data_IF_916129294906
#
_entry.id   IF_916129294906
#
_cell.length_a   1.000
_cell.length_b   1.000
_cell.length_c   1.000
_cell.angle_alpha   90.00
_cell.angle_beta   90.00
_cell.angle_gamma   90.00
#
_symmetry.space_group_name_H-M   'P 1'
#
loop_
_entity.id
_entity.type
_entity.pdbx_description
1 polymer ?
#
# COMPACT_ATOMS: atom_id res chain seq x y z
N UNK A 1 -25.70 -24.46 -10.36
CA UNK A 1 -24.37 -24.09 -11.16
C UNK A 1 -24.52 -22.17 -10.59
N UNK A 2 -24.01 -21.60 -10.17
CA UNK A 2 -24.02 -20.07 -10.59
C UNK A 2 -23.18 -19.51 -10.88
N UNK A 3 -23.17 -18.83 -12.10
CA UNK A 3 -22.41 -18.30 -12.74
C UNK A 3 -21.32 -17.03 -11.82
N UNK A 4 -20.45 -17.19 -11.85
CA UNK A 4 -19.65 -16.46 -11.00
C UNK A 4 -19.56 -15.01 -11.91
N UNK A 5 -19.89 -13.89 -11.26
CA UNK A 5 -19.59 -13.18 -11.83
C UNK A 5 -17.98 -12.34 -11.99
N UNK A 6 -17.47 -12.42 -13.49
CA UNK A 6 -16.25 -12.15 -13.90
C UNK A 6 -16.05 -10.73 -13.40
N UNK A 7 -15.31 -10.16 -12.68
CA UNK A 7 -14.84 -8.55 -12.39
C UNK A 7 -14.05 -8.78 -13.53
N UNK A 8 -14.70 -7.85 -14.14
CA UNK A 8 -13.35 -6.95 -15.46
C UNK A 8 -12.48 -5.98 -14.54
N UNK A 9 -11.63 -5.71 -14.32
CA UNK A 9 -11.19 -4.59 -13.96
C UNK A 9 -10.33 -3.92 -15.30
N UNK A 10 -11.05 -3.19 -15.74
CA UNK A 10 -10.82 -2.86 -16.95
C UNK A 10 -10.01 -1.05 -16.25
N UNK A 11 -8.84 -1.12 -16.93
CA UNK A 11 -7.56 -0.11 -16.73
C UNK A 11 -8.06 1.39 -16.90
N UNK A 12 -8.25 2.12 -15.89
CA UNK A 12 -8.82 3.46 -16.32
C UNK A 12 -7.16 4.31 -16.25
N UNK A 13 -6.48 4.70 -17.62
CA UNK A 13 -5.62 5.30 -17.92
C UNK A 13 -5.43 6.89 -17.18
N UNK A 14 -6.37 7.50 -17.18
CA UNK A 14 -6.95 8.78 -16.67
C UNK A 14 -6.79 9.23 -15.54
N UNK A 15 -7.24 7.66 -14.37
CA UNK A 15 -8.25 7.68 -13.00
C UNK A 15 -6.56 7.20 -12.50
N UNK A 16 -5.91 6.25 -13.03
CA UNK A 16 -4.47 6.26 -12.64
C UNK A 16 -3.44 7.62 -12.63
N UNK A 17 -3.56 8.03 -13.82
CA UNK A 17 -2.46 9.66 -13.60
C UNK A 17 -2.76 10.63 -12.83
N UNK A 18 -4.54 10.34 -12.80
CA UNK A 18 -4.87 11.49 -11.40
C UNK A 18 -4.11 10.91 -10.06
N UNK A 19 -4.36 9.69 -10.08
CA UNK A 19 -4.15 9.39 -8.84
C UNK A 19 -2.66 9.55 -8.42
N UNK A 20 -1.62 9.64 -9.36
CA UNK A 20 -0.02 9.46 -9.50
C UNK A 20 -0.06 11.24 -9.05
N UNK A 21 -0.60 11.87 -9.64
CA UNK A 21 -0.63 13.55 -9.93
C UNK A 21 -1.00 14.38 -8.29
N UNK A 22 -2.04 13.75 -7.70
CA UNK A 22 -2.39 13.64 -6.63
C UNK A 22 -1.71 13.76 -5.47
N UNK A 23 -1.15 12.26 -5.37
CA UNK A 23 -0.22 11.37 -5.19
C UNK A 23 1.00 12.58 -4.87
N UNK A 24 1.66 12.74 -5.89
CA UNK A 24 2.78 13.35 -6.16
C UNK A 24 2.89 14.99 -5.30
N UNK A 25 1.37 15.60 -5.65
CA UNK A 25 1.41 16.85 -4.55
C UNK A 25 1.08 16.60 -3.37
N UNK A 26 0.36 15.70 -2.69
CA UNK A 26 0.18 15.36 -1.55
C UNK A 26 1.40 15.39 -0.89
N UNK A 27 2.25 14.35 -1.40
CA UNK A 27 3.76 14.32 -0.89
C UNK A 27 4.90 15.48 -0.99
N UNK A 28 4.41 16.39 -2.25
CA UNK A 28 5.83 17.82 -2.29
C UNK A 28 4.79 18.56 -1.30
N UNK A 29 3.92 19.16 -0.70
CA UNK A 29 2.44 19.44 -0.20
C UNK A 29 3.44 19.57 1.10
N UNK A 30 2.46 18.52 1.60
CA UNK A 30 3.95 17.61 2.80
C UNK A 30 5.43 17.82 3.39
N UNK A 31 5.90 17.75 2.23
CA UNK A 31 7.67 17.86 2.81
C UNK A 31 7.86 19.53 2.93
N UNK A 32 7.11 20.25 1.57
CA UNK A 32 7.38 21.63 2.08
C UNK A 32 6.78 22.36 2.64
N UNK A 33 5.31 21.99 3.04
CA UNK A 33 4.26 23.10 4.35
C UNK A 33 4.95 22.42 5.51
N UNK A 34 5.81 22.08 5.51
CA UNK A 34 6.11 21.36 7.21
C UNK A 34 4.92 21.05 7.93
N UNK A 35 3.78 20.30 6.84
CA UNK A 35 2.36 19.99 8.10
C UNK A 35 2.67 18.73 8.61
N UNK A 36 3.86 17.89 8.51
CA UNK A 36 4.75 16.98 9.34
C UNK A 36 6.23 17.38 9.88
N UNK A 37 5.71 17.58 10.88
CA UNK A 37 7.09 17.65 11.56
C UNK A 37 8.34 16.63 10.87
N UNK A 38 9.32 17.47 10.60
CA UNK A 38 10.34 16.79 9.63
C UNK A 38 10.17 15.08 9.05
N UNK A 39 9.94 14.87 8.19
CA UNK A 39 10.04 13.42 7.59
C UNK A 39 11.82 13.15 8.30
N UNK A 40 11.98 11.86 8.86
CA UNK A 40 12.57 11.34 9.67
C UNK A 40 13.71 12.24 9.13
N UNK A 41 15.02 13.13 9.57
CA UNK A 41 16.13 12.93 8.96
C UNK A 41 16.66 11.99 8.68
N UNK A 42 17.40 12.10 7.65
CA UNK A 42 17.39 10.61 6.62
C UNK A 42 18.90 10.35 7.49
N UNK A 43 19.04 9.72 8.12
CA UNK A 43 20.14 9.14 9.18
C UNK A 43 20.52 7.96 7.79
N UNK A 44 21.46 8.48 6.74
CA UNK A 44 21.85 7.12 5.64
C UNK A 44 22.15 6.16 6.33
N UNK A 45 21.10 4.85 6.19
CA UNK A 45 21.57 4.03 6.62
C UNK A 45 22.42 3.31 5.92
N UNK A 46 23.01 2.27 6.74
CA UNK A 46 24.00 1.46 5.17
C UNK A 46 23.31 0.66 4.36
N UNK A 47 23.51 0.34 3.57
CA UNK A 47 23.17 -0.03 2.09
C UNK A 47 22.50 -1.38 2.38
N UNK A 48 23.15 -2.34 2.87
CA UNK A 48 22.62 -3.50 3.74
C UNK A 48 21.87 -3.45 4.25
N UNK A 49 21.42 -2.31 4.74
CA UNK A 49 20.13 -2.53 5.65
C UNK A 49 19.20 -2.16 4.73
N UNK A 50 18.84 -1.14 3.57
CA UNK A 50 17.96 -0.89 2.79
C UNK A 50 17.93 -2.63 1.58
N UNK A 51 18.84 -3.15 1.51
CA UNK A 51 18.61 -4.08 0.42
C UNK A 51 17.98 -5.72 1.23
N UNK A 52 18.41 -5.89 2.60
CA UNK A 52 17.96 -6.58 3.31
C UNK A 52 16.52 -6.34 3.77
N UNK A 53 16.15 -5.34 4.21
CA UNK A 53 14.67 -4.68 4.18
C UNK A 53 14.03 -4.91 3.21
N UNK A 54 14.61 -4.46 1.77
CA UNK A 54 13.95 -5.10 0.21
C UNK A 54 13.94 -6.41 0.00
N UNK A 55 14.56 -7.05 0.38
CA UNK A 55 14.22 -8.64 -0.05
C UNK A 55 13.74 -9.27 0.97
N UNK A 56 13.76 -9.42 2.42
CA UNK A 56 13.12 -9.32 2.80
C UNK A 56 11.29 -9.09 2.70
N UNK A 57 10.98 -8.19 2.94
CA UNK A 57 9.77 -7.37 2.28
C UNK A 57 9.35 -8.06 1.24
N UNK A 58 9.97 -7.82 -0.39
CA UNK A 58 9.66 -8.84 -1.37
C UNK A 58 9.37 -10.15 -0.99
N UNK A 59 10.64 -10.92 -0.34
CA UNK A 59 9.97 -12.28 0.22
C UNK A 59 8.50 -12.26 0.78
N UNK A 60 7.92 -11.75 1.96
CA UNK A 60 7.11 -11.85 2.23
C UNK A 60 5.84 -11.66 1.16
N UNK A 61 6.05 -10.54 0.43
CA UNK A 61 4.79 -10.09 -0.50
C UNK A 61 4.18 -11.84 -1.12
N UNK A 62 5.58 -12.02 -2.07
CA UNK A 62 5.37 -13.11 -2.86
C UNK A 62 5.00 -14.45 -2.48
N UNK A 63 5.78 -14.94 -1.20
CA UNK A 63 5.07 -15.55 0.19
C UNK A 63 3.81 -15.81 0.55
N UNK A 64 3.30 -14.72 0.65
CA UNK A 64 1.96 -14.09 1.44
C UNK A 64 1.26 -14.46 -0.01
N UNK A 65 1.16 -13.89 -1.12
CA UNK A 65 0.43 -13.89 -2.59
C UNK A 65 0.39 -15.72 -2.75
N UNK A 66 1.11 -16.07 -2.95
CA UNK A 66 1.44 -18.00 -2.62
C UNK A 66 0.66 -18.69 -2.03
N UNK A 67 0.59 -17.88 -0.65
CA UNK A 67 0.05 -18.86 0.54
C UNK A 67 -1.71 -18.77 0.44
N UNK A 68 -2.03 -17.32 0.11
CA UNK A 68 -3.58 -16.95 -0.52
C UNK A 68 -4.22 -17.61 -1.52
N UNK A 69 -3.49 -17.74 -2.53
CA UNK A 69 -3.65 -18.01 -3.73
C UNK A 69 -3.61 -19.77 -3.94
N UNK A 70 -2.89 -20.60 -2.66
CA UNK A 70 -2.75 -21.77 -2.53
C UNK A 70 -4.22 -22.04 -1.92
N UNK A 71 -4.70 -21.17 -0.88
CA UNK A 71 -5.44 -21.75 0.17
C UNK A 71 -6.88 -21.30 -0.52
N UNK A 72 -6.90 -20.09 -1.33
CA UNK A 72 -8.27 -19.81 -2.88
C UNK A 72 -8.91 -21.02 -3.11
N UNK A 73 -7.13 -22.04 -4.22
CA UNK A 73 -7.34 -23.03 -4.45
C UNK A 73 -7.86 -24.33 -4.02
N UNK A 74 -7.35 -24.78 -2.58
CA UNK A 74 -7.72 -26.12 -2.20
C UNK A 74 -9.43 -25.37 -1.41
N UNK A 75 -9.62 -24.34 -0.67
CA UNK A 75 -11.31 -24.49 -0.16
C UNK A 75 -12.01 -23.90 -0.83
N UNK A 76 -12.21 -23.80 -2.57
CA UNK A 76 -12.84 -23.06 -3.30
C UNK A 76 -13.54 -21.62 -2.76
N UNK A 77 -12.39 -21.24 -2.13
CA UNK A 77 -13.11 -19.78 -1.59
C UNK A 77 -12.56 -18.82 -2.52
N UNK A 78 -14.15 -18.22 -3.26
CA UNK A 78 -13.75 -17.69 -4.67
C UNK A 78 -13.24 -16.11 -4.08
N UNK A 79 -11.85 -15.62 -4.04
CA UNK A 79 -11.82 -14.65 -4.76
C UNK A 79 -12.07 -14.57 -5.98
N UNK A 80 -12.93 -13.07 -6.80
CA UNK A 80 -13.04 -12.94 -7.92
C UNK A 80 -12.03 -13.26 -8.78
N UNK A 81 -12.18 -14.18 -9.85
CA UNK A 81 -11.67 -14.03 -10.89
C UNK A 81 -11.34 -12.66 -11.61
N UNK A 82 -10.35 -12.17 -11.22
CA UNK A 82 -10.10 -10.66 -12.46
C UNK A 82 -10.26 -11.07 -13.74
N UNK A 83 -10.82 -11.15 -14.47
CA UNK A 83 -10.20 -10.77 -15.90
C UNK A 83 -9.34 -9.95 -16.11
N UNK A 84 -8.40 -9.90 -16.20
CA UNK A 84 -6.96 -8.39 -16.28
C UNK A 84 -7.45 -8.52 -18.35
N UNK A 85 -7.29 -7.90 -18.68
CA UNK A 85 -7.60 -7.20 -20.01
C UNK A 85 -5.97 -6.40 -20.13
N UNK A 86 -5.17 -7.34 -21.58
CA UNK A 86 -4.18 -6.63 -21.09
C UNK A 86 -3.94 -5.87 -22.28
N UNK A 87 -3.48 -4.76 -22.53
CA UNK A 87 -3.43 -3.93 -23.63
C UNK A 87 -2.65 -4.40 -25.05
N UNK A 88 -3.20 -4.82 -26.48
CA UNK A 88 -2.59 -4.85 -27.15
C UNK A 88 -2.01 -3.87 -28.18
N UNK A 89 -1.55 -2.78 -27.77
CA UNK A 89 -0.54 -2.30 -28.62
C UNK A 89 0.17 -1.69 -27.39
N UNK A 90 1.81 -1.27 -28.10
CA UNK A 90 2.72 -0.80 -27.62
C UNK A 90 2.65 0.32 -26.63
N UNK A 91 1.75 1.41 -27.25
CA UNK A 91 1.13 2.88 -26.19
C UNK A 91 0.52 1.99 -24.92
N UNK A 92 -0.40 1.21 -25.28
CA UNK A 92 -1.68 0.52 -24.28
C UNK A 92 -0.72 -0.09 -23.32
N UNK A 93 0.83 -0.48 -23.46
CA UNK A 93 1.67 -1.02 -22.77
C UNK A 93 2.46 -0.42 -21.67
N UNK A 94 2.82 1.16 -22.60
CA UNK A 94 3.37 2.32 -21.66
C UNK A 94 2.43 2.20 -20.68
N UNK A 95 1.11 2.68 -21.24
CA UNK A 95 0.22 3.60 -20.23
C UNK A 95 0.21 2.07 -19.25
N UNK A 96 0.30 1.17 -19.30
CA UNK A 96 0.20 0.04 -18.00
C UNK A 96 1.11 -0.10 -17.18
N UNK A 97 2.28 0.21 -17.58
CA UNK A 97 3.01 -0.02 -16.95
C UNK A 97 3.60 1.40 -16.18
N UNK A 98 2.88 3.00 -16.34
CA UNK A 98 3.30 4.17 -15.73
C UNK A 98 2.10 3.68 -14.90
N UNK A 99 1.08 3.40 -15.46
CA UNK A 99 -0.02 2.80 -14.38
C UNK A 99 0.14 2.22 -12.97
N UNK A 100 0.83 0.78 -13.20
CA UNK A 100 1.05 -0.02 -12.27
C UNK A 100 2.26 1.10 -11.25
N UNK A 101 3.04 1.77 -11.64
CA UNK A 101 3.79 2.64 -11.12
C UNK A 101 3.34 3.60 -10.15
N UNK A 102 2.06 4.39 -10.98
CA UNK A 102 1.19 5.34 -10.51
C UNK A 102 0.63 4.77 -9.21
N UNK A 103 0.21 3.91 -8.95
CA UNK A 103 -0.81 2.88 -8.46
C UNK A 103 -0.37 2.73 -6.78
N UNK A 104 1.05 2.19 -7.10
CA UNK A 104 1.87 1.97 -5.97
C UNK A 104 2.51 3.11 -5.57
N UNK A 105 3.19 4.14 -5.98
CA UNK A 105 3.09 5.60 -5.78
C UNK A 105 2.06 6.05 -4.93
N UNK A 106 0.97 5.82 -5.44
CA UNK A 106 -0.21 6.49 -4.69
C UNK A 106 -0.74 5.85 -3.43
N UNK A 107 -0.27 4.48 -3.07
CA UNK A 107 -0.79 3.61 -2.61
C UNK A 107 0.62 3.85 -1.03
N UNK A 108 1.05 3.58 -1.22
CA UNK A 108 2.46 4.24 -0.47
C UNK A 108 2.22 5.82 0.00
N UNK A 109 2.13 6.33 -0.62
CA UNK A 109 2.09 8.10 -0.31
C UNK A 109 0.90 8.03 0.72
N UNK A 110 -0.41 7.62 0.35
CA UNK A 110 -1.59 7.13 0.99
C UNK A 110 -1.84 6.78 2.26
N UNK A 111 -1.12 5.76 2.10
CA UNK A 111 -1.58 4.36 3.68
C UNK A 111 -0.11 4.40 4.28
N UNK A 112 0.60 4.85 3.95
CA UNK A 112 2.32 4.46 4.57
C UNK A 112 2.49 5.98 4.73
N UNK A 113 2.51 6.69 4.15
CA UNK A 113 3.05 7.70 4.64
C UNK A 113 2.24 9.55 5.18
N UNK A 114 0.87 9.55 4.58
CA UNK A 114 -0.28 10.64 4.88
C UNK A 114 -0.81 10.16 5.93
N UNK A 115 -1.72 8.86 5.67
CA UNK A 115 -2.92 8.55 6.62
C UNK A 115 -2.58 8.29 8.30
N UNK A 116 -0.99 7.31 8.62
CA UNK A 116 -0.79 7.20 9.97
C UNK A 116 -1.02 8.76 10.62
N UNK A 117 -0.44 9.78 9.80
CA UNK A 117 0.27 11.35 10.48
C UNK A 117 -1.12 11.84 10.36
N UNK A 118 -1.96 11.97 9.73
CA UNK A 118 -2.82 12.63 9.38
C UNK A 118 -3.93 12.52 10.51
N UNK A 119 -3.93 10.83 10.74
CA UNK A 119 -4.75 10.39 11.83
C UNK A 119 -4.41 10.83 13.91
N UNK A 120 -2.92 10.75 13.47
CA UNK A 120 -2.01 10.92 14.79
C UNK A 120 -2.24 12.64 15.04
N UNK A 121 -2.24 13.41 14.23
CA UNK A 121 -2.30 14.90 14.13
C UNK A 121 -3.71 15.05 14.71
N UNK A 122 -4.85 14.71 14.32
CA UNK A 122 -6.26 14.66 14.68
C UNK A 122 -6.61 14.62 15.81
N UNK A 123 -6.21 13.05 16.21
CA UNK A 123 -6.36 12.66 17.50
C UNK A 123 -5.89 13.07 18.74
N UNK A 124 -4.40 13.21 18.29
CA UNK A 124 -3.57 14.02 19.81
C UNK A 124 -4.32 15.29 20.15
N UNK A 125 -4.62 16.63 18.54
CA UNK A 125 -5.47 18.11 18.79
C UNK A 125 -6.77 17.39 19.78
N UNK A 126 -7.29 16.67 19.18
CA UNK A 126 -8.75 16.14 20.16
C UNK A 126 -8.63 15.84 21.59
N UNK A 127 -7.59 15.28 21.53
CA UNK A 127 -7.35 14.39 22.69
C UNK A 127 -6.72 15.98 24.21
N UNK A 128 -6.08 16.80 23.67
CA UNK A 128 -5.06 17.72 24.04
C UNK A 128 -6.40 18.56 24.81
N UNK A 129 -7.30 19.08 23.76
CA UNK A 129 -8.56 19.83 23.90
C UNK A 129 -9.20 19.18 24.73
N UNK A 130 -9.67 17.72 25.11
CA UNK A 130 -9.97 17.02 26.25
C UNK A 130 -9.48 17.07 27.50
N UNK A 131 -7.66 17.01 27.16
CA UNK A 131 -7.32 16.67 28.51
C UNK A 131 -7.50 17.95 29.50
N UNK A 132 -7.90 19.01 29.04
CA UNK A 132 -8.51 20.17 30.35
C UNK A 132 -9.64 19.19 31.45
N UNK A 133 -9.77 18.03 30.91
CA UNK A 133 -10.67 17.79 31.99
C UNK A 133 -10.58 16.23 32.48
N UNK A 134 -9.46 15.68 31.84
CA UNK A 134 -9.11 14.44 32.67
C UNK A 134 -7.58 13.99 32.31
N UNK A 135 -6.91 13.92 33.53
CA UNK A 135 -5.28 13.64 33.52
C UNK A 135 -4.53 11.81 33.42
N UNK A 136 -5.24 11.85 32.55
CA UNK A 136 -5.02 10.31 31.75
C UNK A 136 -4.20 10.84 30.47
N UNK A 137 -2.84 10.77 30.39
CA UNK A 137 -2.13 10.99 29.40
C UNK A 137 -2.15 9.27 28.75
N UNK A 138 -2.73 9.48 27.29
CA UNK A 138 -2.95 8.01 26.25
C UNK A 138 -1.03 8.67 26.20
N UNK A 139 -0.80 7.52 26.37
CA UNK A 139 0.65 7.03 25.84
C UNK A 139 0.82 7.23 24.36
N UNK A 140 1.64 8.12 23.75
CA UNK A 140 2.11 8.56 22.57
C UNK A 140 2.23 7.54 21.45
N UNK A 141 2.86 6.38 22.21
CA UNK A 141 3.28 5.09 21.52
C UNK A 141 1.88 4.30 21.06
N UNK A 142 1.25 4.43 21.90
CA UNK A 142 -0.07 3.54 21.93
C UNK A 142 -0.81 4.16 20.93
N UNK A 143 -1.20 5.74 20.69
CA UNK A 143 -1.99 6.76 19.57
C UNK A 143 -0.68 6.10 18.49
N UNK A 144 0.22 6.11 18.73
CA UNK A 144 1.18 5.49 17.26
C UNK A 144 0.59 4.45 16.62
N UNK A 145 0.67 3.25 17.20
CA UNK A 145 0.55 2.43 16.79
C UNK A 145 -1.17 1.75 16.32
N UNK A 146 -2.21 2.38 17.35
CA UNK A 146 -3.52 2.72 16.67
C UNK A 146 -3.70 3.45 15.35
N UNK A 147 -2.99 4.55 15.43
CA UNK A 147 -2.87 5.37 13.78
C UNK A 147 -2.63 4.17 12.77
N UNK A 148 -1.39 3.69 12.65
CA UNK A 148 -0.69 2.60 12.10
C UNK A 148 -1.88 1.84 11.36
N UNK A 149 -2.48 1.17 12.60
CA UNK A 149 -3.60 -0.15 12.63
C UNK A 149 -4.73 0.44 11.74
N UNK A 150 -4.81 1.45 11.74
CA UNK A 150 -6.53 2.30 11.16
C UNK A 150 -5.76 2.64 9.52
N UNK A 151 -4.98 3.24 9.52
CA UNK A 151 -4.17 3.06 7.89
C UNK A 151 -3.94 1.90 7.24
N UNK A 152 -3.57 1.05 7.82
CA UNK A 152 -3.23 -0.83 7.58
C UNK A 152 -4.62 -1.37 6.90
N UNK A 153 -5.51 -1.19 8.09
CA UNK A 153 -7.05 -1.32 8.08
C UNK A 153 -7.84 -0.85 6.54
N UNK A 154 -7.44 0.60 6.71
CA UNK A 154 -7.97 1.32 5.15
C UNK A 154 -7.36 0.71 3.89
N UNK A 155 -6.02 0.29 3.72
CA UNK A 155 -5.62 -0.20 3.33
C UNK A 155 -5.93 -1.71 2.35
N UNK A 156 -6.40 -2.34 3.56
CA UNK A 156 -6.99 -3.71 3.38
C UNK A 156 -8.19 -3.83 2.75
N UNK A 157 -9.00 -2.81 3.33
CA UNK A 157 -10.37 -2.47 3.10
C UNK A 157 -10.63 -2.35 1.31
N UNK A 158 -9.48 -1.53 1.24
CA UNK A 158 -9.54 -1.02 -0.49
C UNK A 158 -9.19 -2.26 -1.33
N UNK A 159 -8.28 -3.01 -1.33
CA UNK A 159 -8.99 -4.28 -1.84
C UNK A 159 -10.00 -5.36 -1.46
N UNK A 160 -10.85 -5.04 -0.70
CA UNK A 160 -12.06 -6.23 -0.54
C UNK A 160 -12.50 -6.40 -1.65
N UNK A 161 -12.46 -5.42 -2.69
CA UNK A 161 -13.08 -6.15 -4.12
C UNK A 161 -12.45 -7.52 -4.69
N UNK A 162 -11.18 -7.95 -4.15
CA UNK A 162 -10.57 -9.73 -4.50
C UNK A 162 -11.02 -10.12 -3.32
N UNK A 163 -12.12 -9.94 -2.74
CA UNK A 163 -12.37 -11.03 -1.44
C UNK A 163 -11.93 -11.21 -0.53
N UNK A 164 -12.08 -11.89 0.47
CA UNK A 164 -11.81 -11.49 1.49
C UNK A 164 -10.09 -12.46 2.06
N UNK A 165 -9.69 -13.31 1.14
CA UNK A 165 -8.37 -14.02 0.88
C UNK A 165 -7.14 -12.74 0.48
N UNK A 166 -7.99 -11.64 -0.71
CA UNK A 166 -7.19 -10.52 -1.01
C UNK A 166 -7.20 -9.47 -0.03
N UNK A 167 -8.38 -9.32 0.64
CA UNK A 167 -7.76 -8.46 1.48
C UNK A 167 -6.60 -8.64 2.74
N UNK A 168 -6.81 -9.95 3.09
CA UNK A 168 -6.22 -10.63 3.94
C UNK A 168 -4.77 -10.15 3.05
N UNK A 169 -4.60 -10.42 2.45
CA UNK A 169 -3.12 -10.82 1.58
C UNK A 169 -2.76 -9.33 1.73
N UNK A 170 -3.97 -8.43 1.52
CA UNK A 170 -3.26 -6.83 1.51
C UNK A 170 -2.57 -6.61 2.76
N UNK A 171 -3.16 -7.07 3.81
CA UNK A 171 -2.70 -6.47 5.53
C UNK A 171 -1.74 -6.98 5.49
N UNK A 172 -1.65 -8.46 5.26
CA UNK A 172 0.04 -8.86 5.36
C UNK A 172 1.11 -7.85 4.62
N UNK A 173 0.63 -8.20 3.51
CA UNK A 173 1.78 -6.92 2.44
C UNK A 173 2.02 -5.85 2.51
N UNK A 174 1.02 -5.01 3.09
CA UNK A 174 0.83 -3.66 3.61
C UNK A 174 1.77 -3.54 4.85
N UNK A 175 1.68 -5.02 6.12
CA UNK A 175 2.57 -4.72 7.14
C UNK A 175 3.54 -4.52 6.95
N UNK A 176 4.23 -5.65 6.30
CA UNK A 176 5.79 -5.45 5.80
C UNK A 176 6.28 -4.49 4.94
N UNK A 177 5.30 -3.69 3.79
CA UNK A 177 5.77 -2.59 3.60
C UNK A 177 5.93 -1.44 4.64
N UNK A 178 5.05 -1.60 5.46
CA UNK A 178 5.23 -0.19 6.56
C UNK A 178 6.03 -0.61 7.48
N UNK A 179 6.34 -1.68 7.87
CA UNK A 179 7.73 -2.20 8.46
C UNK A 179 9.07 -1.69 7.90
N UNK A 180 8.88 -1.76 6.62
CA UNK A 180 10.30 -1.59 5.94
C UNK A 180 10.41 -0.02 6.06
N UNK A 181 9.53 0.65 5.87
CA UNK A 181 9.84 2.02 5.92
C UNK A 181 9.79 2.56 6.81
N UNK A 182 9.51 1.93 7.70
CA UNK A 182 9.78 2.40 9.37
C UNK A 182 11.26 1.78 9.70
N UNK A 183 11.67 0.65 9.60
CA UNK A 183 13.15 0.27 9.44
C UNK A 183 14.60 1.34 8.30
N UNK A 184 13.94 1.55 7.20
CA UNK A 184 14.73 1.91 6.23
C UNK A 184 14.28 3.55 6.16
N UNK A 185 13.30 4.10 7.34
CA UNK A 185 12.72 5.59 7.09
C UNK A 185 12.91 6.52 5.62
N UNK A 186 12.28 5.63 4.88
CA UNK A 186 12.38 5.95 3.65
C UNK A 186 11.06 5.82 2.56
N UNK A 187 10.26 6.19 2.21
CA UNK A 187 9.20 5.83 1.21
C UNK A 187 9.31 5.47 -0.31
N UNK A 188 10.17 5.58 -0.53
CA UNK A 188 11.16 5.07 -1.97
C UNK A 188 11.63 3.67 -1.76
N UNK A 189 11.76 3.10 -0.66
CA UNK A 189 11.84 1.68 -0.88
C UNK A 189 10.69 0.75 -1.04
N UNK A 190 9.91 0.91 0.26
CA UNK A 190 8.79 -0.06 -0.14
C UNK A 190 8.28 0.47 -1.32
N UNK A 191 8.10 2.01 -2.13
CA UNK A 191 7.35 1.93 -3.45
C UNK A 191 8.58 1.07 -4.07
N UNK A 192 9.31 1.08 -3.90
CA UNK A 192 10.23 0.16 -5.40
C UNK A 192 9.72 -1.12 -5.39
N UNK A 193 9.99 -2.26 -3.96
CA UNK A 193 9.35 -2.88 -3.41
C UNK A 193 8.11 -3.21 -3.94
N UNK A 194 6.97 -2.18 -4.58
CA UNK A 194 5.48 -2.71 -4.64
C UNK A 194 5.54 -2.41 -5.52
N UNK A 195 5.95 -1.02 -6.54
CA UNK A 195 6.08 -1.58 -7.82
C UNK A 195 6.91 -2.51 -8.75
N UNK A 196 7.62 -3.29 -8.05
CA UNK A 196 7.94 -4.20 -9.27
C UNK A 196 6.99 -5.73 -8.62
N UNK A 197 6.73 -5.64 -7.53
CA UNK A 197 6.09 -6.64 -7.03
C UNK A 197 4.88 -6.36 -8.07
N UNK A 198 4.27 -5.54 -7.72
CA UNK A 198 3.06 -5.53 -8.74
C UNK A 198 3.09 -5.93 -10.47
N UNK A 199 3.85 -5.09 -10.81
CA UNK A 199 5.16 -5.39 -12.33
C UNK A 199 4.86 -7.05 -12.56
N UNK A 200 5.52 -7.82 -11.57
CA UNK A 200 5.69 -8.97 -11.83
C UNK A 200 5.27 -9.95 -11.70
N UNK A 201 4.01 -9.60 -10.78
CA UNK A 201 2.54 -10.02 -10.65
C UNK A 201 1.49 -10.57 -11.67
N UNK A 202 1.48 -9.06 -12.55
CA UNK A 202 1.51 -8.69 -14.07
C UNK A 202 1.36 -9.35 -15.42
N UNK A 203 3.10 -9.63 -15.06
CA UNK A 203 3.86 -10.39 -16.21
C UNK A 203 3.41 -11.19 -16.01
N UNK A 204 3.77 -12.15 -15.02
CA UNK A 204 3.07 -13.72 -14.59
C UNK A 204 1.92 -13.63 -15.16
N UNK A 205 1.06 -13.27 -14.87
CA UNK A 205 -0.50 -13.21 -15.58
C UNK A 205 -0.52 -13.30 -16.29
N UNK A 206 0.14 -12.31 -17.36
CA UNK A 206 0.36 -12.16 -18.79
C UNK A 206 0.89 -13.43 -19.51
N UNK A 207 1.96 -14.14 -19.27
CA UNK A 207 2.80 -15.62 -19.28
C UNK A 207 1.48 -16.42 -19.25
N UNK A 208 1.08 -16.42 -18.46
CA UNK A 208 0.12 -17.69 -18.18
C UNK A 208 -1.21 -17.72 -18.81
N UNK A 209 -1.68 -16.73 -19.06
CA UNK A 209 -3.50 -16.77 -19.76
C UNK A 209 -2.67 -15.78 -21.13
#
# INVERSE_FOLDING_TARGET
>A
MGERQEAVVAYYPFLVFFNGVISFLIYFLALKGRIFENPVEQQKMPFFVYSSCALVSFGILCLSSVIFETISYFFEIGGGIQKVIFPSSFLGWINFFFGVIFAAFFEEVIYRFYLPRAFREILQKRLTDKKKASEKMFDNQRLSVFCEGLALLLFGLGHIYLGILGFLNALVCGAALRLCMIKTKSLWIPFGIHAVYNFLSFLILFLLF
#
